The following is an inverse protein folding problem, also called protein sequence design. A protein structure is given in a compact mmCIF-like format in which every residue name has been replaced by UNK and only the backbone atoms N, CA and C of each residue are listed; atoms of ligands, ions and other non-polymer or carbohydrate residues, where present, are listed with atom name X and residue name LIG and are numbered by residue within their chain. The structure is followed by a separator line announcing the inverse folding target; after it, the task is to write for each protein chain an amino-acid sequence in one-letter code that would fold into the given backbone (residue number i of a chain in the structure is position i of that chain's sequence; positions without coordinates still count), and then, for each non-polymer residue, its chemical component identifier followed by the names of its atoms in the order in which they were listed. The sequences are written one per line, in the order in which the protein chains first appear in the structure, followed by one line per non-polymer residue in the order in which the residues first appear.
data_IF_340342670765
#
_entry.id   IF_340342670765
#
_cell.length_a   1.000
_cell.length_b   1.000
_cell.length_c   1.000
_cell.angle_alpha   90.00
_cell.angle_beta   90.00
_cell.angle_gamma   90.00
#
_symmetry.space_group_name_H-M   'P 1'
#
loop_
_entity.id
_entity.type
_entity.pdbx_description
1 polymer ?
#
# COMPACT_ATOMS: atom_id res chain seq x y z
N UNK A 1 -1.26 9.85 16.84
CA UNK A 1 -0.32 9.56 16.02
C UNK A 1 -0.78 10.56 14.49
N UNK A 2 0.50 11.37 13.98
CA UNK A 2 -0.19 12.59 12.56
C UNK A 2 -0.47 11.95 11.47
N UNK A 3 -0.61 10.75 11.08
CA UNK A 3 -1.52 9.99 9.80
C UNK A 3 -0.47 9.77 8.95
N UNK A 4 0.77 10.28 9.09
CA UNK A 4 1.93 10.33 8.04
C UNK A 4 2.27 9.07 7.40
N UNK A 5 2.43 8.08 8.35
CA UNK A 5 2.37 6.76 7.88
C UNK A 5 2.19 6.03 6.28
N UNK A 6 0.60 5.84 6.21
CA UNK A 6 0.38 5.67 5.25
C UNK A 6 0.37 6.76 4.26
N UNK A 7 0.42 7.67 4.35
CA UNK A 7 0.98 9.14 3.63
C UNK A 7 2.19 8.63 2.79
N UNK A 8 2.73 8.47 3.47
CA UNK A 8 4.28 7.92 3.22
C UNK A 8 4.16 6.75 2.14
N UNK A 9 3.46 5.88 2.44
CA UNK A 9 3.31 4.36 1.89
C UNK A 9 3.01 4.26 0.48
N UNK A 10 1.72 4.94 0.53
CA UNK A 10 1.01 6.10 -0.54
C UNK A 10 1.63 6.81 -1.92
N UNK A 11 2.56 7.41 -1.21
CA UNK A 11 3.31 8.44 -2.00
C UNK A 11 4.65 7.44 -2.44
N UNK A 12 5.27 6.76 -1.83
CA UNK A 12 6.04 5.54 -2.93
C UNK A 12 5.71 4.55 -3.35
N UNK A 13 4.20 4.07 -3.32
CA UNK A 13 3.52 3.34 -4.61
C UNK A 13 3.05 4.01 -5.46
N UNK A 14 2.36 5.60 -5.45
CA UNK A 14 2.88 5.83 -6.57
C UNK A 14 3.16 6.34 -7.46
N UNK A 15 4.70 6.82 -6.76
CA UNK A 15 6.57 6.55 -7.45
C UNK A 15 6.53 5.57 -8.13
N UNK A 16 6.24 4.10 -7.76
CA UNK A 16 6.69 2.91 -8.35
C UNK A 16 5.53 2.06 -9.07
N UNK A 17 4.24 3.22 -9.76
CA UNK A 17 3.15 2.51 -10.42
C UNK A 17 2.80 1.62 -9.45
N UNK A 18 2.81 1.07 -8.55
CA UNK A 18 2.13 0.13 -7.64
C UNK A 18 1.24 0.76 -6.83
N UNK A 19 0.08 -0.33 -6.97
CA UNK A 19 -1.35 0.05 -6.09
C UNK A 19 -1.36 -0.77 -4.81
N UNK A 20 -2.13 0.28 -3.96
CA UNK A 20 -1.90 -0.40 -2.49
C UNK A 20 -3.29 -0.43 -2.34
N UNK A 21 -3.43 -1.93 -1.65
CA UNK A 21 -5.06 -2.52 -1.77
C UNK A 21 -4.90 -2.50 0.05
N UNK A 22 -5.96 -2.40 0.28
CA UNK A 22 -6.25 -2.38 1.82
C UNK A 22 -7.21 -3.45 1.93
N UNK A 23 -7.14 -4.02 3.27
CA UNK A 23 -8.72 -5.25 3.30
C UNK A 23 -8.67 -5.08 5.09
N UNK A 24 -9.81 -5.25 5.63
CA UNK A 24 -9.93 -4.98 7.38
C UNK A 24 -11.01 -5.78 7.49
N UNK A 25 -11.16 -6.26 8.00
CA UNK A 25 -12.00 -7.33 9.01
C UNK A 25 -11.96 -6.75 10.34
N UNK A 26 -12.94 -6.12 10.75
CA UNK A 26 -13.45 -5.78 12.30
C UNK A 26 -13.45 -7.07 13.08
N UNK A 27 -12.40 -6.96 14.58
CA UNK A 27 -11.82 -7.91 15.37
C UNK A 27 -10.62 -8.80 14.78
N UNK A 28 -10.14 -8.82 13.60
CA UNK A 28 -9.06 -9.69 12.60
C UNK A 28 -8.03 -8.76 12.36
N UNK A 29 -8.40 -7.32 12.25
CA UNK A 29 -7.39 -6.64 11.56
C UNK A 29 -7.21 -6.20 10.38
N UNK A 30 -5.94 -5.59 9.90
CA UNK A 30 -6.17 -5.25 8.59
C UNK A 30 -4.54 -5.82 7.82
N UNK A 31 -5.08 -5.90 6.49
CA UNK A 31 -4.15 -6.77 4.95
C UNK A 31 -3.55 -5.45 4.59
N UNK A 32 -2.69 -4.78 4.50
CA UNK A 32 -2.05 -4.13 3.51
C UNK A 32 -1.17 -4.41 2.34
N UNK A 33 -1.21 -4.58 0.89
CA UNK A 33 -1.03 -5.17 0.12
C UNK A 33 -0.39 -3.99 -0.85
N UNK A 34 1.34 -4.31 -1.82
CA UNK A 34 1.28 -3.05 -2.55
C UNK A 34 1.34 -4.54 -3.76
N UNK A 35 1.08 -4.01 -5.04
CA UNK A 35 0.86 -4.58 -6.23
C UNK A 35 2.01 -3.72 -7.10
N UNK A 36 2.58 -4.36 -7.36
CA UNK A 36 3.67 -3.85 -8.52
C UNK A 36 3.37 -4.26 -9.65
N UNK A 37 3.78 -3.17 -10.85
CA UNK A 37 3.28 -3.98 -12.06
C UNK A 37 4.04 -4.53 -12.37
N UNK A 38 4.40 -5.58 -13.70
CA UNK A 38 5.55 -6.84 -13.84
C UNK A 38 6.67 -6.08 -14.44
N UNK A 39 6.69 -4.94 -15.06
CA UNK A 39 7.80 -4.10 -15.73
C UNK A 39 8.47 -3.57 -14.67
N UNK A 40 8.28 -3.31 -13.03
CA UNK A 40 9.02 -3.22 -12.46
C UNK A 40 9.94 -4.01 -11.61
N UNK A 41 9.47 -5.41 -12.04
CA UNK A 41 9.89 -6.69 -11.78
C UNK A 41 11.48 -7.87 -12.16
N UNK A 42 10.88 -6.96 -14.01
CA UNK A 42 11.97 -7.84 -14.92
C UNK A 42 13.59 -7.18 -14.55
#
# INVERSE_FOLDING_TARGET
GTGLGLAIVKHVASRHQAQLVIESTLGKGSTFTLRFPPERIS
#
